data_IF_046421974138
#
_entry.id   IF_046421974138
#
_cell.length_a   1.000
_cell.length_b   1.000
_cell.length_c   1.000
_cell.angle_alpha   90.00
_cell.angle_beta   90.00
_cell.angle_gamma   90.00
#
_symmetry.space_group_name_H-M   'P 1'
#
loop_
_entity.id
_entity.type
_entity.pdbx_description
1 polymer ?
#
# COMPACT_ATOMS: atom_id res chain seq x y z
N UNK A 1 -19.78 12.11 -20.32
CA UNK A 1 -17.46 13.13 -20.30
C UNK A 1 -16.82 11.53 -19.43
N UNK A 2 -17.40 11.58 -18.17
CA UNK A 2 -16.50 10.76 -17.01
C UNK A 2 -16.25 9.14 -18.02
N UNK A 3 -17.36 8.70 -18.68
CA UNK A 3 -17.79 7.37 -18.81
C UNK A 3 -16.14 7.26 -20.33
N UNK A 4 -15.94 8.12 -21.06
CA UNK A 4 -15.13 8.17 -21.77
C UNK A 4 -13.59 7.77 -21.38
N UNK A 5 -13.33 8.66 -19.85
CA UNK A 5 -12.15 8.43 -19.20
C UNK A 5 -11.75 7.06 -18.57
N UNK A 6 -13.19 6.51 -18.14
CA UNK A 6 -12.58 5.25 -17.59
C UNK A 6 -11.78 4.39 -18.14
N UNK A 7 -11.63 4.26 -19.41
CA UNK A 7 -10.64 3.08 -19.92
C UNK A 7 -8.94 4.05 -19.24
N UNK A 8 -8.48 4.97 -19.75
CA UNK A 8 -7.02 5.76 -19.47
C UNK A 8 -7.29 5.90 -17.58
N UNK A 9 -8.09 5.87 -16.92
CA UNK A 9 -8.41 6.13 -15.38
C UNK A 9 -8.04 4.26 -14.91
N UNK A 10 -8.16 3.34 -15.57
CA UNK A 10 -8.41 2.17 -15.26
C UNK A 10 -6.27 1.60 -16.07
N UNK A 11 -6.23 1.99 -16.87
CA UNK A 11 -4.60 1.85 -17.32
C UNK A 11 -4.15 2.80 -16.43
N UNK A 12 -4.30 3.50 -15.90
CA UNK A 12 -3.38 4.46 -14.91
C UNK A 12 -3.65 3.69 -13.68
N UNK A 13 -4.56 3.53 -13.29
CA UNK A 13 -4.90 2.81 -11.50
C UNK A 13 -4.04 1.32 -12.25
N UNK A 14 -3.84 0.25 -13.30
CA UNK A 14 -3.16 -0.61 -13.17
C UNK A 14 -2.15 -0.18 -12.65
N UNK A 15 -1.39 0.96 -13.47
CA UNK A 15 0.36 1.04 -13.36
C UNK A 15 0.43 1.59 -11.74
N UNK A 16 -0.15 2.31 -11.26
CA UNK A 16 -0.44 2.98 -9.90
C UNK A 16 -0.16 1.54 -8.96
N UNK A 17 -1.16 0.72 -9.38
CA UNK A 17 -1.43 -0.41 -8.03
C UNK A 17 0.29 -1.12 -8.70
N UNK A 18 0.43 -1.06 -9.59
CA UNK A 18 1.66 -1.98 -9.67
C UNK A 18 3.11 -1.48 -8.94
N UNK A 19 3.17 -0.13 -9.53
CA UNK A 19 4.09 0.08 -8.96
C UNK A 19 4.15 0.40 -7.25
N UNK A 20 3.16 0.72 -6.66
CA UNK A 20 2.94 0.09 -5.45
C UNK A 20 2.85 -1.33 -4.80
N UNK A 21 2.44 -1.98 -5.55
CA UNK A 21 2.72 -3.50 -4.80
C UNK A 21 4.37 -3.77 -4.69
N UNK A 22 4.52 -3.51 -6.43
CA UNK A 22 6.30 -3.69 -5.98
C UNK A 22 7.14 -2.56 -4.93
N UNK A 23 6.82 -1.91 -4.46
CA UNK A 23 7.85 -1.40 -2.98
C UNK A 23 7.17 -1.87 -1.98
N UNK A 24 5.49 -2.48 -1.90
CA UNK A 24 5.51 -3.30 -0.47
C UNK A 24 5.79 -4.74 -0.95
N UNK A 25 6.09 -5.58 -1.78
CA UNK A 25 6.79 -6.24 -1.90
C UNK A 25 8.21 -6.57 -1.66
N UNK A 26 8.62 -5.40 -2.24
CA UNK A 26 10.38 -5.30 -1.89
C UNK A 26 10.34 -5.28 -0.14
N UNK A 27 9.66 -4.22 0.53
CA UNK A 27 9.17 -4.57 2.02
C UNK A 27 9.36 -5.72 2.52
N UNK A 28 8.41 -6.56 2.14
CA UNK A 28 8.36 -7.70 2.85
C UNK A 28 9.38 -8.36 2.50
N UNK A 29 9.56 -8.70 1.66
CA UNK A 29 10.92 -10.04 0.70
C UNK A 29 12.45 -9.66 1.45
N UNK A 30 12.62 -8.39 1.32
CA UNK A 30 14.01 -8.16 1.62
C UNK A 30 14.32 -7.07 2.36
N UNK A 31 13.84 -6.18 2.43
CA UNK A 31 14.18 -4.87 3.22
C UNK A 31 13.89 -5.39 4.62
N UNK A 32 12.70 -5.24 4.99
CA UNK A 32 12.34 -5.83 6.44
C UNK A 32 12.90 -7.14 6.95
N UNK A 33 13.28 -8.08 6.38
CA UNK A 33 14.15 -9.34 6.49
C UNK A 33 15.64 -8.62 6.95
N UNK A 34 15.87 -7.74 6.17
CA UNK A 34 17.50 -7.27 5.97
C UNK A 34 17.43 -6.33 7.11
N UNK A 35 16.28 -5.72 7.94
CA UNK A 35 16.73 -4.47 8.78
C UNK A 35 16.43 -5.83 9.93
N UNK A 36 15.56 -6.99 10.71
CA UNK A 36 15.58 -7.70 11.51
C UNK A 36 16.72 -8.42 11.95
N UNK A 37 17.84 -8.46 11.37
CA UNK A 37 19.23 -9.04 11.24
C UNK A 37 20.15 -8.42 11.25
N UNK A 38 19.59 -6.54 11.47
CA UNK A 38 20.42 -5.99 12.67
C UNK A 38 20.38 -5.92 14.36
N UNK A 39 21.22 -5.34 15.12
CA UNK A 39 20.57 -5.05 16.42
C UNK A 39 20.10 -4.23 16.34
N UNK A 40 18.63 -4.52 17.50
CA UNK A 40 17.43 -3.72 17.33
C UNK A 40 17.46 -1.89 16.98
N UNK A 41 18.49 -2.17 17.59
CA UNK A 41 18.73 0.01 17.92
C UNK A 41 19.47 0.61 16.51
N UNK A 42 19.83 -0.48 15.70
CA UNK A 42 20.12 -0.07 14.20
C UNK A 42 18.86 -0.31 13.34
N UNK A 43 18.29 -1.28 13.62
CA UNK A 43 17.15 -1.81 12.43
C UNK A 43 15.86 -0.47 12.71
N UNK A 44 15.93 -0.45 14.50
CA UNK A 44 14.84 0.90 14.90
C UNK A 44 15.56 2.20 13.68
N UNK A 45 16.74 2.62 14.14
CA UNK A 45 16.83 3.86 13.63
C UNK A 45 16.59 4.16 11.51
N UNK A 46 17.23 2.88 11.40
CA UNK A 46 16.92 2.54 9.48
C UNK A 46 15.38 2.91 9.22
N UNK A 47 14.67 1.65 9.72
CA UNK A 47 13.20 1.79 9.85
C UNK A 47 12.50 3.26 10.06
N UNK A 48 13.00 4.11 10.78
CA UNK A 48 12.39 5.47 11.47
C UNK A 48 12.97 6.30 10.26
N UNK A 49 14.01 6.38 9.74
CA UNK A 49 14.78 6.92 8.65
C UNK A 49 13.77 7.07 7.16
N UNK A 50 13.55 5.48 6.97
CA UNK A 50 12.96 5.27 6.08
C UNK A 50 11.31 5.52 5.91
N UNK A 51 10.60 5.50 7.56
CA UNK A 51 9.37 6.16 7.08
C UNK A 51 9.47 8.16 7.02
N UNK A 52 10.38 8.70 7.73
CA UNK A 52 10.57 9.69 7.22
C UNK A 52 10.75 9.88 5.61
N UNK A 53 11.91 9.74 5.12
CA UNK A 53 12.12 9.51 3.48
C UNK A 53 11.17 8.96 2.82
N UNK A 54 10.54 8.64 2.96
CA UNK A 54 9.50 7.91 2.33
C UNK A 54 8.27 8.26 1.60
N UNK A 55 7.91 9.55 2.63
CA UNK A 55 7.28 10.71 2.45
C UNK A 55 7.76 11.79 1.33
N UNK A 56 7.52 10.80 0.07
CA UNK A 56 8.09 11.86 -0.98
C UNK A 56 6.48 12.06 -2.03
N UNK A 57 6.76 13.30 -2.98
CA UNK A 57 6.06 13.29 -3.94
C UNK A 57 5.44 12.73 -4.49
N UNK A 58 6.20 11.93 -5.30
CA UNK A 58 6.54 10.81 -6.21
C UNK A 58 5.84 9.61 -5.65
N UNK A 59 5.72 9.30 -4.54
CA UNK A 59 5.49 7.74 -3.65
C UNK A 59 3.82 8.24 -3.26
N UNK A 60 4.00 9.23 -2.80
CA UNK A 60 2.41 9.71 -2.22
C UNK A 60 1.76 9.95 -3.28
N UNK A 61 1.99 10.40 -4.68
CA UNK A 61 1.08 10.25 -5.50
C UNK A 61 0.69 9.00 -6.10
N UNK A 62 1.56 8.18 -6.10
CA UNK A 62 1.26 6.74 -6.51
C UNK A 62 0.66 5.73 -5.75
N UNK A 63 0.56 6.08 -4.83
CA UNK A 63 -0.02 5.56 -3.77
C UNK A 63 -1.59 6.40 -3.38
N UNK A 64 -1.55 7.76 -3.28
CA UNK A 64 -3.04 8.63 -2.81
C UNK A 64 -3.73 8.31 -4.05
N UNK A 65 -2.67 9.25 -4.91
CA UNK A 65 -3.01 8.99 -6.41
C UNK A 65 -4.20 8.34 -7.49
N UNK A 66 -3.22 6.78 -6.94
CA UNK A 66 -4.28 5.66 -7.83
C UNK A 66 -5.65 5.28 -6.60
N UNK A 67 -4.76 5.43 -5.16
CA UNK A 67 -6.29 5.71 -4.54
C UNK A 67 -7.64 6.82 -4.88
N UNK A 68 -7.28 7.79 -5.36
CA UNK A 68 -8.22 8.71 -5.96
C UNK A 68 -8.91 8.28 -7.42
N UNK A 69 -8.27 8.06 -7.81
CA UNK A 69 -8.89 6.97 -9.12
C UNK A 69 -9.43 6.06 -8.84
N UNK A 70 -9.27 4.96 -8.18
CA UNK A 70 -9.99 3.99 -7.40
C UNK A 70 -11.73 4.95 -7.15
N UNK A 71 -11.47 5.55 -6.26
CA UNK A 71 -12.88 6.12 -6.35
C UNK A 71 -13.59 6.80 -7.20
N UNK A 72 -13.12 7.43 -7.83
CA UNK A 72 -13.63 7.52 -9.34
C UNK A 72 -13.98 6.01 -9.87
N UNK A 73 -13.12 4.99 -9.87
CA UNK A 73 -13.54 3.97 -10.87
C UNK A 73 -14.66 3.41 -10.09
N UNK A 74 -14.58 3.49 -8.74
CA UNK A 74 -16.01 3.07 -8.19
C UNK A 74 -17.52 3.25 -8.65
N UNK A 75 -17.39 4.73 -8.69
CA UNK A 75 -18.45 5.41 -9.22
C UNK A 75 -19.07 5.31 -10.56
N UNK A 76 -18.02 4.79 -11.35
CA UNK A 76 -17.66 4.71 -12.94
C UNK A 76 -18.32 3.71 -13.14
N UNK A 77 -17.99 2.40 -12.17
CA UNK A 77 -18.48 0.92 -12.48
C UNK A 77 -19.99 0.89 -11.90
N UNK A 78 -20.51 1.58 -10.68
CA UNK A 78 -21.99 2.00 -10.74
C UNK A 78 -22.41 2.17 -11.62
N UNK A 79 -22.23 3.37 -12.24
CA UNK A 79 -22.98 4.15 -13.31
C UNK A 79 -22.94 3.60 -14.39
N UNK A 80 -22.07 2.83 -14.73
CA UNK A 80 -21.74 1.92 -15.96
C UNK A 80 -22.45 -0.07 -15.54
N UNK A 81 -22.90 0.00 -14.73
CA UNK A 81 -23.19 -1.36 -13.92
C UNK A 81 -23.54 -2.27 -15.21
N UNK A 82 -23.02 -3.39 -15.87
CA UNK A 82 -23.75 -4.28 -16.52
C UNK A 82 -23.06 -4.24 -17.97
N UNK A 83 -21.88 -3.41 -18.10
CA UNK A 83 -20.92 -3.33 -18.86
C UNK A 83 -20.23 -4.28 -18.99
N UNK A 84 -19.75 -5.20 -19.39
CA UNK A 84 -18.55 -5.56 -19.95
C UNK A 84 -17.11 -5.20 -18.71
N UNK A 85 -16.42 -5.88 -17.61
CA UNK A 85 -15.26 -5.52 -16.89
C UNK A 85 -16.11 -4.69 -15.76
N UNK A 86 -17.23 -4.40 -15.98
CA UNK A 86 -17.82 -3.66 -14.72
C UNK A 86 -17.64 -4.57 -13.11
N UNK A 87 -18.01 -5.56 -12.36
CA UNK A 87 -17.50 -5.80 -11.39
C UNK A 87 -15.81 -6.31 -11.01
N UNK A 88 -15.11 -6.36 -12.36
CA UNK A 88 -13.70 -6.82 -12.11
C UNK A 88 -13.33 -5.16 -11.84
N UNK A 89 -13.60 -3.83 -12.37
CA UNK A 89 -13.37 -2.75 -12.03
C UNK A 89 -14.18 -1.77 -10.66
N UNK A 90 -14.75 -2.31 -10.29
CA UNK A 90 -15.43 -2.59 -8.69
C UNK A 90 -14.88 -2.67 -7.89
N UNK A 91 -14.65 -4.36 -7.58
CA UNK A 91 -13.40 -5.14 -6.78
C UNK A 91 -12.60 -4.23 -6.81
N UNK A 92 -11.31 -4.21 -8.29
CA UNK A 92 -10.00 -4.15 -8.08
C UNK A 92 -9.96 -2.55 -7.23
N UNK A 93 -11.02 -0.97 -7.53
CA UNK A 93 -10.65 -0.45 -7.06
C UNK A 93 -11.18 -0.57 -5.55
N UNK A 94 -12.16 -0.91 -5.22
CA UNK A 94 -12.48 -1.16 -3.58
C UNK A 94 -11.53 -2.08 -2.71
N UNK A 95 -10.68 -3.07 -3.25
CA UNK A 95 -9.52 -3.78 -2.75
C UNK A 95 -8.22 -2.96 -2.59
N UNK A 96 -8.31 -2.01 -3.83
CA UNK A 96 -7.21 -1.14 -3.38
C UNK A 96 -7.59 -0.14 -2.41
N UNK A 97 -8.05 0.82 -2.22
CA UNK A 97 -8.61 1.03 -1.45
C UNK A 97 -9.24 1.22 0.24
N UNK A 98 -9.48 -0.06 0.74
CA UNK A 98 -9.39 -0.73 1.82
C UNK A 98 -8.04 -1.67 1.73
N UNK A 99 -7.48 -2.20 0.80
CA UNK A 99 -6.23 -3.02 1.38
C UNK A 99 -4.99 -2.13 1.32
N UNK A 100 -4.75 -1.29 0.56
CA UNK A 100 -3.28 -0.28 0.47
C UNK A 100 -3.88 1.04 1.19
N UNK A 101 -4.90 1.85 1.08
CA UNK A 101 -5.27 3.08 1.90
C UNK A 101 -5.29 3.15 3.30
N UNK A 102 -6.32 2.40 3.59
CA UNK A 102 -6.76 1.91 4.62
C UNK A 102 -6.24 1.56 5.74
N UNK A 103 -5.30 0.13 5.19
CA UNK A 103 -4.38 -0.53 5.98
C UNK A 103 -3.18 0.58 6.20
N UNK A 104 -3.36 1.14 5.41
CA UNK A 104 -1.94 2.09 5.75
C UNK A 104 -2.01 2.74 6.71
N UNK A 105 -3.27 3.60 6.78
CA UNK A 105 -3.44 4.77 7.72
C UNK A 105 -3.75 4.16 9.38
N UNK A 106 -4.57 2.95 8.99
CA UNK A 106 -5.81 2.37 10.10
C UNK A 106 -3.90 1.60 11.12
N UNK A 107 -3.23 1.05 10.27
CA UNK A 107 -2.29 -0.10 10.77
C UNK A 107 -1.26 0.26 10.95
N UNK A 108 -0.48 0.39 9.74
CA UNK A 108 1.32 1.01 9.26
C UNK A 108 1.54 2.24 9.59
N UNK A 109 0.72 3.30 9.79
CA UNK A 109 0.37 4.72 10.25
C UNK A 109 1.07 4.66 11.47
N UNK A 110 0.00 3.78 12.28
CA UNK A 110 0.44 3.78 14.07
C UNK A 110 1.07 3.43 14.55
N UNK A 111 1.51 2.04 13.61
CA UNK A 111 2.95 1.29 13.98
C UNK A 111 4.17 1.79 14.16
N UNK A 112 4.19 2.81 12.89
CA UNK A 112 5.14 3.62 12.79
C UNK A 112 5.43 4.92 13.43
N UNK A 113 4.24 5.42 13.59
CA UNK A 113 4.57 6.46 15.05
C UNK A 113 4.75 5.86 16.51
N UNK A 114 4.53 4.97 16.82
CA UNK A 114 4.55 3.92 18.07
C UNK A 114 6.39 4.06 18.05
N UNK A 115 6.76 3.07 17.16
CA UNK A 115 8.12 2.65 16.90
C UNK A 115 9.14 4.32 16.80
N UNK A 116 8.74 5.38 16.65
CA UNK A 116 9.53 6.26 16.35
C UNK A 116 9.16 6.98 17.41
N UNK A 117 8.58 6.70 18.19
CA UNK A 117 8.18 7.21 19.88
C UNK A 117 8.99 6.63 21.09
N UNK A 118 9.81 5.59 20.72
CA UNK A 118 10.66 4.60 21.72
C UNK A 118 11.85 5.00 21.86
N UNK A 119 12.88 5.22 23.05
CA UNK A 119 13.93 5.33 22.59
C UNK A 119 14.38 3.43 22.36
N UNK A 120 15.56 3.67 20.92
CA UNK A 120 15.71 2.68 20.80
C UNK A 120 17.22 1.81 21.34
N UNK A 121 17.93 2.69 22.75
CA UNK A 121 18.72 2.03 23.23
C UNK A 121 17.89 1.65 24.60
N UNK A 122 16.54 1.98 24.92
CA UNK A 122 16.13 1.37 25.93
C UNK A 122 15.67 -0.37 26.07
N UNK A 123 16.01 -0.68 26.95
CA UNK A 123 15.57 -2.57 27.28
C UNK A 123 14.08 -2.69 26.24
N UNK A 124 13.15 -1.45 26.61
CA UNK A 124 11.71 -1.50 25.65
C UNK A 124 11.49 -1.57 24.21
N UNK A 125 12.76 -0.88 23.72
CA UNK A 125 12.76 -0.98 22.38
C UNK A 125 12.82 -1.45 21.19
N UNK A 126 14.46 -2.87 21.99
CA UNK A 126 14.08 -4.40 21.18
C UNK A 126 12.72 -5.06 21.68
N UNK A 127 12.06 -5.19 22.66
CA UNK A 127 10.91 -5.63 22.84
C UNK A 127 9.51 -5.69 21.54
N UNK A 128 9.85 -3.91 21.37
CA UNK A 128 8.33 -2.98 20.59
C UNK A 128 9.48 -3.60 19.15
N UNK A 129 10.69 -3.40 19.01
CA UNK A 129 11.72 -3.83 17.39
C UNK A 129 10.29 -5.50 16.87
N UNK A 130 10.79 -6.31 18.13
CA UNK A 130 9.90 -7.35 17.76
C UNK A 130 8.82 -7.41 17.43
N UNK A 131 8.15 -6.99 17.95
CA UNK A 131 6.62 -7.10 17.87
C UNK A 131 6.16 -6.26 16.49
N UNK A 132 7.00 -5.11 16.52
CA UNK A 132 6.60 -4.10 15.80
C UNK A 132 7.27 -5.02 13.74
N UNK A 133 7.89 -5.73 14.05
CA UNK A 133 8.73 -6.44 12.63
C UNK A 133 7.59 -6.95 12.36
N UNK A 134 6.91 -8.32 13.28
CA UNK A 134 5.91 -9.36 12.68
C UNK A 134 4.80 -8.48 12.74
N UNK A 135 4.30 -7.62 12.63
CA UNK A 135 2.87 -6.96 12.83
C UNK A 135 3.06 -6.17 11.85
N UNK A 136 4.15 -5.08 11.50
CA UNK A 136 4.11 -4.22 9.92
C UNK A 136 4.40 -5.32 9.13
N UNK A 137 4.79 -6.20 8.94
CA UNK A 137 5.57 -7.39 7.73
C UNK A 137 4.26 -7.92 7.45
N UNK A 138 3.45 -8.14 8.23
CA UNK A 138 1.97 -8.79 8.20
C UNK A 138 0.78 -8.07 7.87
N UNK A 139 0.79 -6.55 8.11
CA UNK A 139 0.07 -5.62 7.40
C UNK A 139 0.80 -5.22 6.04
N UNK A 140 1.77 -5.54 5.85
CA UNK A 140 2.74 -4.88 4.44
C UNK A 140 2.28 -6.17 3.09
N UNK A 141 2.03 -7.24 4.01
CA UNK A 141 1.96 -8.50 2.95
C UNK A 141 0.64 -8.65 2.51
N UNK A 142 -0.49 -8.13 3.64
CA UNK A 142 -1.99 -7.47 3.52
C UNK A 142 -1.70 -6.35 1.80
N UNK A 143 -1.39 -5.01 2.10
CA UNK A 143 -1.11 -3.83 0.77
C UNK A 143 -0.43 -4.43 -0.09
N UNK A 144 0.59 -5.71 -0.53
CA UNK A 144 1.22 -5.91 -1.21
C UNK A 144 0.05 -7.34 -2.19
N UNK A 145 -0.66 -7.82 -1.24
CA UNK A 145 -1.26 -9.29 -2.35
C UNK A 145 -2.60 -8.31 -2.63
N UNK A 146 -3.33 -7.44 -1.65
CA UNK A 146 -4.02 -6.13 -2.11
C UNK A 146 -3.79 -5.78 -3.41
N UNK A 147 -2.84 -5.07 -3.64
CA UNK A 147 -2.53 -4.34 -4.44
C UNK A 147 -1.98 -4.71 -5.69
N UNK A 148 -1.34 -6.06 -5.71
CA UNK A 148 -1.23 -7.22 -6.87
C UNK A 148 -2.76 -7.88 -7.77
N UNK A 149 -3.42 -8.02 -6.48
CA UNK A 149 -4.97 -8.36 -7.32
C UNK A 149 -5.92 -7.47 -7.73
N UNK A 150 -5.60 -5.89 -7.42
CA UNK A 150 -6.25 -4.72 -7.50
C UNK A 150 -5.77 -4.51 -9.34
N UNK A 151 -4.15 -4.41 -9.32
CA UNK A 151 -3.44 -4.56 -10.62
C UNK A 151 -4.19 -5.56 -11.51
N UNK A 152 -4.47 -6.93 -11.32
CA UNK A 152 -5.03 -8.00 -11.96
C UNK A 152 -6.31 -7.53 -12.38
N UNK A 153 -7.19 -7.35 -11.63
CA UNK A 153 -8.89 -6.71 -11.56
C UNK A 153 -8.69 -5.37 -12.73
N UNK A 154 -7.61 -4.31 -12.69
CA UNK A 154 -7.96 -3.68 -13.51
C UNK A 154 -7.41 -4.51 -14.95
N UNK A 155 -6.59 -5.20 -14.99
CA UNK A 155 -5.73 -6.03 -16.39
C UNK A 155 -7.40 -6.51 -17.17
N UNK A 156 -7.79 -7.19 -16.24
CA UNK A 156 -8.85 -8.25 -16.82
C UNK A 156 -10.60 -7.15 -17.04
N UNK A 157 -10.51 -6.06 -16.33
CA UNK A 157 -11.38 -4.89 -16.51
C UNK A 157 -11.26 -4.11 -18.16
N UNK A 158 -9.48 -3.75 -17.94
CA UNK A 158 -9.39 -3.30 -19.45
C UNK A 158 -9.60 -3.96 -20.88
N UNK A 159 -9.39 -5.20 -20.62
CA UNK A 159 -9.75 -5.95 -21.96
C UNK A 159 -10.96 -6.43 -22.48
#
# INVERSE_FOLDING_TARGET
MIMKLLPSLTFIAALGSGVVAGVFFAFSSFVMPGLARMPAVGGIAAMNSINVTAVTPLFMTALFGTGLICLVLVVGAVIGWGQPGSLWLLAGALIYVVGNLIVTMIFNVPLNNALAAVDPASANGAAVWATYLRDWVMWNHVRTITAIVALACFIVAWR
#
